data_IF_701284428563
#
_entry.id   IF_701284428563
#
_cell.length_a   1.000
_cell.length_b   1.000
_cell.length_c   1.000
_cell.angle_alpha   90.00
_cell.angle_beta   90.00
_cell.angle_gamma   90.00
#
_symmetry.space_group_name_H-M   'P 1'
#
loop_
_entity.id
_entity.type
_entity.pdbx_description
1 polymer ?
#
# COMPACT_ATOMS: atom_id res chain seq x y z
N UNK A 1 -16.69 -13.73 -8.21
CA UNK A 1 -16.18 -14.51 -7.08
C UNK A 1 -17.52 -15.19 -6.27
N UNK A 2 -17.25 -16.92 -6.61
CA UNK A 2 -18.09 -17.79 -6.52
C UNK A 2 -17.86 -17.88 -4.85
N UNK A 3 -19.39 -18.37 -3.98
CA UNK A 3 -19.26 -18.89 -2.58
C UNK A 3 -19.64 -20.40 -2.74
N UNK A 4 -19.04 -21.00 -1.63
CA UNK A 4 -19.89 -22.20 -2.04
C UNK A 4 -19.50 -23.04 0.10
N UNK A 5 -20.78 -23.49 0.36
CA UNK A 5 -20.09 -24.34 1.58
C UNK A 5 -19.89 -25.44 1.74
N UNK A 6 -18.77 -26.10 1.64
CA UNK A 6 -17.72 -27.69 1.60
C UNK A 6 -18.47 -28.00 2.98
N UNK A 7 -18.81 -28.89 2.64
CA UNK A 7 -18.98 -30.05 3.99
C UNK A 7 -18.66 -31.19 3.67
N UNK A 8 -17.87 -31.86 5.15
CA UNK A 8 -17.22 -33.31 5.26
C UNK A 8 -17.47 -33.93 6.68
N UNK A 9 -17.03 -35.36 6.83
CA UNK A 9 -17.09 -35.54 8.14
C UNK A 9 -16.93 -34.66 9.07
N UNK A 10 -17.64 -33.91 9.76
CA UNK A 10 -17.17 -33.11 11.17
C UNK A 10 -17.04 -31.89 10.98
N UNK A 11 -16.46 -31.44 9.12
CA UNK A 11 -15.66 -30.90 9.07
C UNK A 11 -17.15 -29.30 8.56
N UNK A 12 -17.28 -28.16 8.28
CA UNK A 12 -18.31 -27.67 7.49
C UNK A 12 -16.91 -26.25 7.45
N UNK A 13 -16.56 -26.37 6.11
CA UNK A 13 -15.82 -24.70 5.85
C UNK A 13 -16.94 -23.91 4.71
N UNK A 14 -16.17 -22.56 4.88
CA UNK A 14 -16.52 -21.71 3.71
C UNK A 14 -15.75 -21.79 2.47
N UNK A 15 -16.06 -22.33 0.84
CA UNK A 15 -14.93 -21.99 0.05
C UNK A 15 -15.15 -20.90 -0.75
N UNK A 16 -14.50 -19.90 -1.02
CA UNK A 16 -14.26 -18.42 -1.70
C UNK A 16 -13.56 -18.91 -2.95
N UNK A 17 -14.60 -18.85 -3.95
CA UNK A 17 -13.53 -18.84 -5.25
C UNK A 17 -13.05 -17.38 -6.15
N UNK A 18 -11.97 -16.97 -6.29
CA UNK A 18 -11.83 -15.64 -6.94
C UNK A 18 -10.52 -16.07 -7.67
N UNK A 19 -10.22 -15.07 -8.86
CA UNK A 19 -9.22 -15.14 -9.31
C UNK A 19 -7.81 -14.00 -8.63
N UNK A 20 -7.89 -13.57 -7.72
CA UNK A 20 -6.73 -13.11 -7.22
C UNK A 20 -7.61 -13.18 -5.48
N UNK A 21 -6.56 -13.56 -4.85
CA UNK A 21 -6.87 -13.18 -3.19
C UNK A 21 -5.58 -12.45 -2.50
N UNK A 22 -5.62 -11.79 -1.45
CA UNK A 22 -4.91 -10.72 -1.63
C UNK A 22 -4.68 -10.91 0.45
N UNK A 23 -4.00 -11.19 0.96
CA UNK A 23 -3.96 -11.89 2.25
C UNK A 23 -3.25 -10.35 2.98
N UNK A 24 -4.12 -9.47 4.09
CA UNK A 24 -3.55 -8.76 4.75
C UNK A 24 -4.06 -6.98 4.31
N UNK A 25 -4.54 -6.34 5.16
CA UNK A 25 -5.27 -4.87 4.94
C UNK A 25 -4.09 -4.10 5.25
N UNK A 26 -3.18 -4.30 4.90
CA UNK A 26 -2.11 -3.27 5.00
C UNK A 26 -1.81 -2.51 4.16
N UNK A 27 -0.76 -1.34 4.11
CA UNK A 27 -0.29 -0.35 2.75
C UNK A 27 -0.35 -1.56 1.54
N UNK A 28 0.39 -2.68 1.37
CA UNK A 28 0.24 -3.14 0.44
C UNK A 28 -0.39 -3.95 0.32
N UNK A 29 -1.21 -4.38 1.16
CA UNK A 29 -2.51 -5.54 0.33
C UNK A 29 -3.31 -4.40 -0.17
N UNK A 30 -4.13 -3.16 0.74
CA UNK A 30 -4.73 -2.18 -0.79
C UNK A 30 -4.29 -1.57 -1.65
N UNK A 31 -2.95 -0.85 -1.76
CA UNK A 31 -2.20 -1.04 -3.07
C UNK A 31 -2.36 -2.20 -3.92
N UNK A 32 -2.18 -3.14 -3.34
CA UNK A 32 -2.19 -4.11 -4.52
C UNK A 32 -3.67 -4.29 -5.27
N UNK A 33 -5.15 -4.32 -4.29
CA UNK A 33 -6.02 -4.49 -4.34
C UNK A 33 -6.47 -2.66 -5.50
N UNK A 34 -6.30 -1.86 -4.89
CA UNK A 34 -6.81 -0.93 -6.01
C UNK A 34 -5.90 -0.64 -7.55
N UNK A 35 -4.48 -1.09 -7.64
CA UNK A 35 -4.02 -1.45 -8.28
C UNK A 35 -4.54 -2.79 -9.81
N UNK A 36 -4.87 -3.49 -9.23
CA UNK A 36 -6.29 -4.62 -9.54
C UNK A 36 -7.01 -4.29 -10.21
N UNK A 37 -7.76 -3.19 -9.38
CA UNK A 37 -9.25 -2.92 -9.82
C UNK A 37 -8.93 -1.85 -11.00
N UNK A 38 -8.09 -0.66 -10.97
CA UNK A 38 -7.63 0.20 -11.91
C UNK A 38 -7.14 -0.26 -13.21
N UNK A 39 -6.47 -1.50 -12.89
CA UNK A 39 -6.31 -2.67 -13.96
C UNK A 39 -7.42 -3.32 -14.60
N UNK A 40 -8.44 -3.16 -14.67
CA UNK A 40 -9.75 -4.34 -14.59
C UNK A 40 -9.92 -5.25 -14.11
N UNK A 41 -9.12 -5.98 -13.35
CA UNK A 41 -9.49 -6.79 -12.38
C UNK A 41 -10.22 -6.99 -11.06
N UNK A 42 -11.31 -7.13 -11.25
CA UNK A 42 -12.47 -6.68 -9.92
C UNK A 42 -12.86 -7.92 -9.53
N UNK A 43 -12.13 -9.37 -9.51
CA UNK A 43 -12.71 -10.27 -8.77
C UNK A 43 -11.63 -10.42 -7.90
N UNK A 44 -11.14 -9.85 -6.83
CA UNK A 44 -10.75 -10.00 -5.70
C UNK A 44 -11.29 -10.08 -4.34
N UNK A 45 -10.66 -10.87 -3.52
CA UNK A 45 -10.90 -10.76 -2.28
C UNK A 45 -9.65 -10.89 -1.75
N UNK A 46 -9.80 -10.01 -0.55
CA UNK A 46 -9.01 -9.49 0.28
C UNK A 46 -9.40 -9.56 1.43
N UNK A 47 -8.64 -10.56 2.38
CA UNK A 47 -8.74 -11.38 3.24
C UNK A 47 -7.56 -10.47 4.89
N UNK A 48 -8.44 -10.70 5.49
CA UNK A 48 -7.73 -9.95 7.05
C UNK A 48 -8.27 -10.46 8.46
N UNK A 49 -7.25 -10.70 9.47
CA UNK A 49 -8.10 -10.81 10.77
C UNK A 49 -8.81 -10.49 11.10
N UNK A 50 -8.74 -9.12 10.97
CA UNK A 50 -9.61 -8.06 11.44
C UNK A 50 -10.00 -6.34 10.55
N UNK A 51 -10.49 -5.41 10.36
CA UNK A 51 -10.34 -4.41 9.44
C UNK A 51 -9.78 -3.44 10.30
N UNK A 52 -9.82 -3.35 11.29
CA UNK A 52 -8.61 -2.42 12.54
C UNK A 52 -7.42 -3.20 12.52
N UNK A 53 -6.96 -4.30 12.31
CA UNK A 53 -5.80 -4.70 12.68
C UNK A 53 -4.80 -3.84 11.01
N UNK A 54 -3.86 -4.49 11.29
CA UNK A 54 -2.18 -4.25 10.33
C UNK A 54 -1.15 -2.77 11.03
N UNK A 55 -0.46 -3.25 10.46
CA UNK A 55 1.01 -2.16 11.24
C UNK A 55 0.38 -1.22 10.31
N UNK A 56 0.25 -0.98 9.33
CA UNK A 56 0.47 0.46 8.46
C UNK A 56 -0.83 1.32 9.45
N UNK A 57 -1.79 0.79 10.13
CA UNK A 57 -2.93 1.10 10.82
C UNK A 57 -2.49 1.80 11.98
N UNK A 58 -1.25 0.56 12.51
CA UNK A 58 -1.35 0.63 14.33
C UNK A 58 0.00 1.26 14.66
N UNK A 59 0.70 1.76 13.89
CA UNK A 59 2.22 2.01 13.71
C UNK A 59 2.59 3.57 13.66
N UNK A 60 0.96 4.29 13.79
CA UNK A 60 1.22 5.94 13.62
C UNK A 60 1.50 6.46 14.72
N UNK A 61 3.01 7.79 14.19
CA UNK A 61 2.99 8.71 15.13
C UNK A 61 2.64 10.23 14.79
N UNK A 62 2.58 10.96 15.93
CA UNK A 62 2.42 12.34 15.81
C UNK A 62 3.53 13.06 15.35
N UNK A 63 4.62 12.38 14.56
CA UNK A 63 5.84 12.47 14.42
C UNK A 63 6.04 12.26 12.89
N UNK A 64 5.32 11.63 12.10
CA UNK A 64 5.22 10.81 11.13
C UNK A 64 5.22 11.61 10.38
N UNK A 65 5.84 11.90 8.92
CA UNK A 65 5.86 12.42 7.94
C UNK A 65 5.76 11.74 6.77
N UNK A 66 4.92 12.01 5.50
CA UNK A 66 5.10 11.66 4.15
C UNK A 66 6.56 12.00 3.55
N UNK A 67 7.61 11.34 3.66
CA UNK A 67 8.79 11.29 2.76
C UNK A 67 8.49 11.75 1.35
N UNK A 68 8.63 12.27 0.66
CA UNK A 68 8.28 12.51 -1.10
C UNK A 68 9.39 13.80 -1.43
N UNK A 69 9.75 13.85 -3.21
CA UNK A 69 10.16 14.51 -4.08
C UNK A 69 8.99 15.75 -3.75
N UNK A 70 9.59 16.85 -3.83
CA UNK A 70 9.05 18.45 -3.97
C UNK A 70 8.37 18.43 -4.98
N UNK A 71 6.51 18.66 -4.81
CA UNK A 71 5.59 19.08 -6.06
C UNK A 71 5.75 20.32 -6.19
N UNK A 72 5.75 21.10 -5.57
CA UNK A 72 6.34 22.71 -6.03
C UNK A 72 7.46 23.72 -5.02
N UNK A 73 7.28 24.83 -5.22
CA UNK A 73 8.77 25.37 -4.52
C UNK A 73 10.01 25.62 -5.16
N UNK A 74 11.18 26.25 -4.22
CA UNK A 74 12.01 26.63 -4.85
C UNK A 74 13.60 25.85 -4.56
N UNK A 75 13.06 24.88 -3.35
CA UNK A 75 14.22 23.77 -3.63
C UNK A 75 14.12 22.29 -4.15
N UNK A 76 14.89 22.64 -5.30
CA UNK A 76 15.26 21.14 -5.81
C UNK A 76 16.40 20.29 -5.43
N UNK A 77 15.02 19.05 -5.52
CA UNK A 77 15.81 18.10 -5.04
C UNK A 77 15.56 16.61 -6.30
N UNK A 78 15.97 15.56 -6.64
CA UNK A 78 15.83 14.27 -7.70
C UNK A 78 15.16 12.99 -6.94
N UNK A 79 15.28 12.59 -8.16
CA UNK A 79 15.14 10.91 -7.77
C UNK A 79 16.71 9.98 -7.27
N UNK A 80 17.42 10.44 -7.90
CA UNK A 80 18.67 10.05 -7.52
C UNK A 80 19.21 10.82 -6.02
N UNK A 81 19.02 12.31 -5.78
CA UNK A 81 19.49 12.51 -4.21
C UNK A 81 18.10 11.80 -3.26
N UNK A 82 16.79 11.85 -3.22
CA UNK A 82 16.62 11.29 -2.24
C UNK A 82 16.37 9.76 -2.37
N UNK A 83 16.80 8.97 -3.52
CA UNK A 83 17.38 7.90 -3.33
C UNK A 83 18.90 7.20 -2.51
N UNK A 84 19.58 8.36 -2.95
CA UNK A 84 21.21 8.50 -2.79
C UNK A 84 21.08 8.70 -0.82
N UNK A 85 19.80 9.28 -0.33
CA UNK A 85 19.47 9.84 1.25
C UNK A 85 18.89 8.58 1.84
N UNK A 86 18.01 7.73 1.14
CA UNK A 86 17.53 6.57 1.45
C UNK A 86 18.31 5.79 1.97
N UNK A 87 19.53 5.25 0.53
CA UNK A 87 20.21 4.61 0.64
C UNK A 87 21.50 4.53 1.77
N UNK A 88 22.02 5.64 1.86
CA UNK A 88 22.74 6.22 2.80
C UNK A 88 22.23 5.77 4.58
N UNK A 89 20.55 5.66 4.27
CA UNK A 89 20.66 5.31 5.57
C UNK A 89 20.72 3.79 6.25
N UNK A 90 21.23 2.73 5.14
CA UNK A 90 21.47 1.68 4.89
C UNK A 90 20.68 0.44 5.49
N UNK A 91 19.18 1.02 5.28
CA UNK A 91 18.21 -0.21 5.79
C UNK A 91 17.31 -0.73 4.74
N UNK A 92 17.56 -0.07 3.39
CA UNK A 92 16.75 -0.29 1.75
C UNK A 92 18.19 -0.65 1.31
N UNK A 93 18.15 -1.62 0.05
CA UNK A 93 18.81 -1.64 -0.99
C UNK A 93 18.82 -0.21 -1.91
N UNK A 94 19.71 0.33 -3.19
CA UNK A 94 19.71 0.87 -3.98
C UNK A 94 18.49 0.87 -4.70
N UNK A 95 18.05 -0.27 -5.29
CA UNK A 95 17.30 -0.15 -6.52
C UNK A 95 15.70 0.21 -5.73
N UNK A 96 15.14 -0.64 -4.89
CA UNK A 96 14.40 -0.32 -3.84
C UNK A 96 14.28 1.39 -3.23
N UNK A 97 15.29 1.70 -3.27
CA UNK A 97 15.66 3.11 -2.97
C UNK A 97 15.20 4.18 -4.06
N UNK A 98 15.46 3.73 -5.32
CA UNK A 98 15.55 4.59 -6.42
C UNK A 98 13.84 4.21 -6.85
N UNK A 99 13.16 3.49 -6.36
CA UNK A 99 11.79 3.10 -7.05
C UNK A 99 11.00 3.74 -6.01
N UNK A 100 11.40 3.54 -4.47
CA UNK A 100 10.29 4.58 -3.50
C UNK A 100 10.78 6.15 -4.07
N UNK A 101 11.82 6.56 -4.60
CA UNK A 101 12.01 8.16 -4.87
C UNK A 101 11.30 8.16 -5.61
N UNK A 102 11.17 6.71 -7.25
CA UNK A 102 10.38 7.57 -8.01
C UNK A 102 9.10 7.70 -8.24
N UNK A 103 8.47 6.65 -7.24
CA UNK A 103 6.98 6.75 -7.07
C UNK A 103 6.59 7.38 -5.82
N UNK A 104 7.39 8.65 -4.90
CA UNK A 104 6.99 8.86 -4.02
C UNK A 104 5.77 9.97 -4.17
N UNK A 105 6.05 10.83 -5.50
CA UNK A 105 5.39 11.81 -5.67
C UNK A 105 4.00 11.53 -6.02
N UNK A 106 3.72 10.47 -6.84
CA UNK A 106 2.45 9.83 -7.69
C UNK A 106 2.12 8.74 -6.85
N UNK A 107 2.65 8.81 -5.64
CA UNK A 107 1.64 7.44 -4.27
C UNK A 107 1.55 8.66 -3.46
N UNK A 108 2.16 9.65 -3.57
CA UNK A 108 1.04 10.80 -2.11
C UNK A 108 -0.10 11.52 -3.21
N UNK A 109 0.00 12.11 -4.26
CA UNK A 109 -1.02 11.91 -5.22
C UNK A 109 -2.31 11.26 -5.27
N UNK A 110 -2.04 9.80 -5.11
CA UNK A 110 -2.65 8.62 -5.34
C UNK A 110 -3.56 8.50 -3.82
N UNK A 111 -2.86 8.68 -2.35
CA UNK A 111 -3.43 9.09 -1.32
C UNK A 111 -4.35 10.43 -1.10
N UNK A 112 -3.86 11.15 -1.99
CA UNK A 112 -4.94 12.61 -1.87
C UNK A 112 -6.02 12.57 -2.75
N UNK A 113 -5.94 11.79 -3.82
CA UNK A 113 -7.25 11.30 -4.67
C UNK A 113 -8.61 10.22 -3.91
N UNK A 114 -7.59 9.43 -3.19
CA UNK A 114 -8.54 8.69 -1.90
C UNK A 114 -8.90 9.27 -0.87
N UNK A 115 -8.86 10.37 -0.87
CA UNK A 115 -9.44 11.61 0.24
C UNK A 115 -8.49 11.32 1.81
N UNK A 116 -6.86 10.88 1.65
CA UNK A 116 -6.49 11.29 2.87
C UNK A 116 -6.12 12.72 2.78
N UNK A 117 -6.53 13.22 3.62
CA UNK A 117 -5.82 14.78 4.17
C UNK A 117 -5.03 14.77 5.02
N UNK A 118 -3.65 15.80 4.03
CA UNK A 118 -2.82 15.98 4.75
C UNK A 118 -2.76 17.44 4.97
N UNK A 119 -1.94 17.44 6.32
CA UNK A 119 -1.96 18.72 7.32
C UNK A 119 -1.13 19.70 6.14
N UNK A 120 -1.31 20.64 6.41
CA UNK A 120 -0.62 22.07 5.38
C UNK A 120 0.16 22.75 7.05
N UNK A 121 1.51 22.89 6.03
CA UNK A 121 2.39 23.03 6.86
C UNK A 121 2.31 25.21 6.49
#
# INVERSE_FOLDING_TARGET
MEQEVFRTDGLCAQLYRCNTAIVGSGAAGYNAADCLWRAGQHDILLLTENRLCGTSRNTGSDKQTYYKLTLSGGDRDSVREMAQTLFDGQCVDGDTALCEAALSAPCFLRLAELGVEFPRS
#
